data_IF_645142738741
#
_entry.id   IF_645142738741
#
_cell.length_a   1.000
_cell.length_b   1.000
_cell.length_c   1.000
_cell.angle_alpha   90.00
_cell.angle_beta   90.00
_cell.angle_gamma   90.00
#
_symmetry.space_group_name_H-M   'P 1'
#
loop_
_entity.id
_entity.type
_entity.pdbx_description
1 polymer ?
#
# COMPACT_ATOMS: atom_id res chain seq x y z
N UNK A 1 15.19 14.34 -11.68
CA UNK A 1 14.56 13.85 -12.97
C UNK A 1 13.09 13.49 -11.49
N UNK A 2 12.19 13.80 -11.84
CA UNK A 2 10.80 13.50 -11.04
C UNK A 2 10.53 12.29 -10.28
N UNK A 3 10.00 12.12 -9.45
CA UNK A 3 9.84 10.76 -8.51
C UNK A 3 8.70 10.04 -9.38
N UNK A 4 7.74 11.12 -10.04
CA UNK A 4 6.72 10.37 -11.13
C UNK A 4 7.15 9.32 -11.96
N UNK A 5 8.30 10.17 -12.35
CA UNK A 5 8.82 9.27 -13.85
C UNK A 5 9.85 8.05 -13.93
N UNK A 6 10.15 7.99 -12.35
CA UNK A 6 11.33 6.90 -12.05
C UNK A 6 10.30 5.72 -11.49
N UNK A 7 9.35 6.41 -10.98
CA UNK A 7 8.15 5.13 -10.84
C UNK A 7 7.31 4.42 -11.78
N UNK A 8 7.38 5.27 -12.45
CA UNK A 8 6.23 5.11 -14.01
C UNK A 8 7.53 3.76 -14.92
N UNK A 9 8.75 4.40 -15.17
CA UNK A 9 9.50 3.94 -15.58
C UNK A 9 9.80 2.35 -15.20
N UNK A 10 9.92 2.16 -13.21
CA UNK A 10 10.09 0.71 -13.14
C UNK A 10 9.09 -0.31 -13.34
N UNK A 11 7.61 0.73 -12.89
CA UNK A 11 6.56 -0.01 -13.16
C UNK A 11 6.45 -0.66 -14.91
N UNK A 12 6.92 0.25 -15.87
CA UNK A 12 7.20 -0.48 -17.17
C UNK A 12 7.90 -1.57 -17.25
N UNK A 13 8.81 -1.11 -16.45
CA UNK A 13 9.98 -2.54 -16.54
C UNK A 13 9.19 -3.78 -15.70
N UNK A 14 7.99 -3.67 -15.29
CA UNK A 14 8.06 -5.04 -14.30
C UNK A 14 8.43 -5.12 -12.72
N UNK A 15 8.92 -3.61 -12.40
CA UNK A 15 9.83 -3.86 -11.11
C UNK A 15 8.88 -2.74 -10.29
N UNK A 16 8.58 -3.69 -8.91
CA UNK A 16 7.80 -2.62 -7.39
C UNK A 16 8.80 -0.93 -7.53
N UNK A 17 8.59 -0.15 -7.75
CA UNK A 17 9.13 1.01 -7.85
C UNK A 17 10.41 1.09 -6.62
N UNK A 18 11.50 1.65 -6.22
CA UNK A 18 11.79 1.40 -4.64
C UNK A 18 11.81 2.67 -4.35
N UNK A 19 10.67 3.53 -4.61
CA UNK A 19 10.69 4.88 -3.97
C UNK A 19 8.38 4.48 -4.72
N UNK A 20 7.92 3.90 -4.37
CA UNK A 20 6.64 4.52 -4.65
C UNK A 20 5.91 5.78 -3.94
N UNK A 21 5.08 6.16 -5.21
CA UNK A 21 4.36 6.82 -4.36
C UNK A 21 3.10 6.61 -3.56
N UNK A 22 3.10 7.45 -2.20
CA UNK A 22 2.40 6.39 -1.65
C UNK A 22 1.48 7.40 -1.36
N UNK A 23 -0.10 7.58 -1.56
CA UNK A 23 -0.91 7.87 -0.71
C UNK A 23 -1.62 7.16 0.75
N UNK A 24 -1.47 8.13 1.72
CA UNK A 24 -1.99 7.74 2.75
C UNK A 24 -3.12 8.59 3.71
N UNK A 25 -4.54 7.74 3.68
CA UNK A 25 -5.53 8.59 3.90
C UNK A 25 -6.11 7.61 5.70
N UNK A 26 -6.92 8.47 6.33
CA UNK A 26 -7.13 7.83 7.43
C UNK A 26 -8.79 8.60 8.10
N UNK A 27 -9.72 7.64 7.21
CA UNK A 27 -11.14 7.87 7.39
C UNK A 27 -11.55 7.75 8.59
N UNK A 28 -11.18 6.98 9.64
CA UNK A 28 -11.53 7.11 10.69
C UNK A 28 -11.27 8.20 11.80
N UNK A 29 -10.68 9.03 10.90
CA UNK A 29 -10.71 10.41 11.85
C UNK A 29 -11.74 11.30 11.24
N UNK A 30 -12.35 11.47 10.13
CA UNK A 30 -13.53 11.44 10.00
C UNK A 30 -14.92 10.95 10.00
N UNK A 31 -14.84 9.65 10.71
CA UNK A 31 -15.82 8.82 11.15
C UNK A 31 -15.56 7.88 12.14
N UNK A 32 -15.43 8.26 13.52
CA UNK A 32 -15.02 6.87 14.60
C UNK A 32 -15.78 6.00 14.53
N UNK A 33 -17.07 5.86 13.86
CA UNK A 33 -17.44 4.59 13.91
C UNK A 33 -16.62 3.53 13.14
N UNK A 34 -15.96 3.77 12.49
CA UNK A 34 -15.12 2.99 11.30
C UNK A 34 -13.64 2.10 12.11
N UNK A 35 -13.87 2.66 13.04
CA UNK A 35 -12.53 1.76 14.11
C UNK A 35 -12.96 2.19 15.99
N UNK A 36 -12.82 0.43 16.90
CA UNK A 36 -12.40 0.62 17.91
C UNK A 36 -12.51 2.25 18.63
N UNK A 37 -13.03 2.57 19.75
CA UNK A 37 -12.13 3.97 20.68
C UNK A 37 -10.44 3.61 20.77
N UNK A 38 -10.11 4.40 20.08
CA UNK A 38 -8.22 4.64 20.17
C UNK A 38 -7.11 3.98 19.19
N UNK A 39 -8.38 3.29 18.18
CA UNK A 39 -7.92 2.73 16.74
C UNK A 39 -8.25 3.30 15.58
N UNK A 40 -7.52 3.58 15.00
CA UNK A 40 -7.48 4.14 13.48
C UNK A 40 -7.31 3.34 12.17
N UNK A 41 -8.24 3.19 11.23
CA UNK A 41 -8.22 2.41 9.88
C UNK A 41 -7.40 3.69 9.06
N UNK A 42 -6.41 3.15 8.78
CA UNK A 42 -5.73 3.59 7.91
C UNK A 42 -5.59 3.34 6.26
N UNK A 43 -6.33 3.97 5.53
CA UNK A 43 -5.98 3.41 3.81
C UNK A 43 -4.79 3.98 2.99
N UNK A 44 -3.96 2.67 2.61
CA UNK A 44 -2.46 3.34 1.64
C UNK A 44 -2.88 2.92 0.46
N UNK A 45 -2.76 3.67 -0.30
CA UNK A 45 -2.92 3.27 -1.90
C UNK A 45 -1.40 3.54 -2.20
N UNK A 46 -0.81 2.19 -3.13
CA UNK A 46 0.31 2.77 -3.60
C UNK A 46 0.24 2.95 -5.30
N UNK A 47 0.86 3.93 -6.17
CA UNK A 47 0.44 3.91 -7.60
C UNK A 47 1.61 3.73 -8.15
N UNK A 48 1.40 3.08 -9.24
CA UNK A 48 2.87 2.42 -10.20
C UNK A 48 3.18 1.04 -9.54
N UNK A 49 2.27 -0.09 -9.22
CA UNK A 49 2.61 -1.61 -8.69
C UNK A 49 2.44 -2.45 -10.24
N UNK A 50 3.34 -2.96 -10.94
CA UNK A 50 3.27 -3.94 -12.24
C UNK A 50 2.02 -4.71 -11.58
N UNK A 51 1.58 -5.31 -12.47
CA UNK A 51 0.40 -5.82 -12.44
C UNK A 51 1.17 -7.69 -12.41
N UNK A 52 2.19 -8.01 -13.35
CA UNK A 52 2.69 -8.65 -13.20
C UNK A 52 4.58 -8.76 -13.10
N UNK A 53 5.17 -9.16 -11.73
CA UNK A 53 6.57 -8.79 -11.77
C UNK A 53 7.75 -9.13 -12.74
N UNK A 54 8.92 -8.46 -12.95
CA UNK A 54 9.80 -9.43 -13.62
C UNK A 54 10.33 -10.33 -13.73
N UNK A 55 10.11 -11.26 -14.81
CA UNK A 55 9.98 -12.55 -15.05
C UNK A 55 8.72 -12.86 -15.56
N UNK A 56 7.59 -12.11 -15.79
CA UNK A 56 6.26 -13.07 -15.70
C UNK A 56 5.85 -13.53 -14.44
N UNK A 57 6.89 -13.28 -13.52
CA UNK A 57 5.90 -13.59 -11.36
C UNK A 57 4.73 -13.18 -11.29
N UNK A 58 3.97 -13.80 -10.70
CA UNK A 58 2.73 -13.58 -9.77
C UNK A 58 3.05 -13.03 -8.51
N UNK A 59 2.07 -12.18 -8.32
CA UNK A 59 2.04 -11.98 -6.97
C UNK A 59 1.99 -13.18 -5.59
N UNK A 60 2.62 -13.45 -5.21
CA UNK A 60 2.28 -14.21 -3.97
C UNK A 60 2.47 -13.76 -2.89
N UNK A 61 1.67 -14.14 -1.93
CA UNK A 61 2.06 -13.51 -0.16
C UNK A 61 3.42 -12.91 0.67
N UNK A 62 4.43 -13.77 -0.44
CA UNK A 62 6.19 -13.23 -0.01
C UNK A 62 5.87 -11.86 -0.21
N UNK A 63 5.85 -11.89 -2.05
CA UNK A 63 6.50 -10.46 -2.66
C UNK A 63 4.95 -9.53 -2.09
N UNK A 64 4.14 -9.60 -1.42
CA UNK A 64 2.81 -9.10 -1.38
C UNK A 64 2.93 -7.87 0.13
N UNK A 65 3.86 -9.10 0.87
CA UNK A 65 4.52 -8.59 2.03
C UNK A 65 5.57 -7.65 2.45
N UNK A 66 6.60 -8.53 1.10
CA UNK A 66 7.55 -7.16 1.44
C UNK A 66 7.37 -6.08 0.52
N UNK A 67 6.50 -6.07 -0.23
CA UNK A 67 6.49 -4.61 -0.93
C UNK A 67 5.32 -3.58 0.03
N UNK A 68 4.66 -4.32 1.01
CA UNK A 68 3.82 -3.23 1.92
C UNK A 68 5.08 -3.39 3.01
N UNK A 69 6.15 -4.05 3.26
CA UNK A 69 7.33 -3.89 4.18
C UNK A 69 7.98 -2.45 3.80
N UNK A 70 8.14 -3.03 2.50
CA UNK A 70 8.91 -1.86 1.94
C UNK A 70 8.04 -0.04 1.83
N UNK A 71 6.88 -0.14 1.55
CA UNK A 71 6.06 1.09 1.93
C UNK A 71 5.96 1.82 3.16
N UNK A 72 5.61 0.51 4.32
CA UNK A 72 5.90 0.95 5.52
C UNK A 72 7.19 1.47 6.24
N UNK A 73 8.67 1.11 5.28
CA UNK A 73 9.60 1.24 5.50
C UNK A 73 9.91 2.82 5.17
N UNK A 74 8.89 3.26 4.25
CA UNK A 74 9.59 4.73 3.93
C UNK A 74 8.50 5.34 4.84
N UNK A 75 6.85 5.02 5.14
CA UNK A 75 5.97 5.71 5.91
C UNK A 75 6.79 5.79 7.39
N UNK A 76 7.55 4.93 7.63
CA UNK A 76 8.32 5.13 9.08
C UNK A 76 9.27 6.19 9.37
N UNK A 77 9.83 6.71 8.15
CA UNK A 77 11.00 7.74 8.02
C UNK A 77 10.31 9.23 8.52
N UNK A 78 8.86 9.27 7.83
CA UNK A 78 8.01 10.30 7.98
C UNK A 78 7.67 10.33 9.46
N UNK A 79 6.81 9.36 9.75
CA UNK A 79 5.97 8.77 10.89
C UNK A 79 6.95 7.94 11.83
N UNK A 80 8.04 7.81 12.48
CA UNK A 80 8.34 7.04 13.51
C UNK A 80 7.72 6.44 14.46
N UNK A 81 7.48 4.77 14.66
CA UNK A 81 7.22 4.44 15.37
C UNK A 81 5.13 3.71 14.83
N UNK A 82 5.06 3.82 13.23
CA UNK A 82 4.43 3.50 13.10
C UNK A 82 4.17 2.20 12.87
N UNK A 83 5.14 1.57 12.28
CA UNK A 83 5.26 0.02 12.03
C UNK A 83 4.78 -1.20 13.31
N UNK A 84 5.30 -0.63 14.54
CA UNK A 84 4.99 -0.85 16.24
C UNK A 84 3.22 -1.28 16.52
N UNK A 85 2.76 -0.09 15.88
CA UNK A 85 1.25 0.20 16.41
C UNK A 85 0.16 -0.50 15.19
N UNK A 86 1.03 -1.12 13.79
CA UNK A 86 -0.48 -2.00 13.43
C UNK A 86 -0.40 -3.23 13.84
N UNK A 87 -1.88 -3.34 14.11
CA UNK A 87 -2.47 -4.50 14.72
C UNK A 87 -3.01 -5.81 14.05
N UNK A 88 -2.85 -4.85 12.37
CA UNK A 88 -3.40 -5.80 11.36
C UNK A 88 -3.55 -4.98 9.88
N UNK A 89 -2.98 -5.70 8.84
CA UNK A 89 -2.62 -5.45 7.80
C UNK A 89 -3.51 -6.06 6.45
N UNK A 90 -3.87 -5.95 5.44
CA UNK A 90 -4.31 -6.15 4.36
C UNK A 90 -3.79 -5.97 3.06
N UNK A 91 -3.31 -6.53 2.22
CA UNK A 91 -2.89 -5.77 0.98
C UNK A 91 -3.46 -6.17 -0.38
N UNK A 92 -3.69 -5.40 -0.86
CA UNK A 92 -4.69 -5.98 -2.15
C UNK A 92 -3.84 -5.41 -3.22
N UNK A 93 -3.27 -6.77 -4.34
CA UNK A 93 -2.39 -6.38 -5.26
C UNK A 93 -3.70 -6.31 -6.64
N UNK A 94 -2.80 -5.80 -7.51
CA UNK A 94 -3.86 -5.61 -9.03
C UNK A 94 -4.36 -6.71 -8.98
N UNK A 95 -4.15 -8.27 -9.44
CA UNK A 95 -4.68 -9.10 -9.85
C UNK A 95 -5.64 -9.27 -8.51
N UNK A 96 -5.81 -8.99 -7.14
CA UNK A 96 -6.55 -9.67 -6.04
C UNK A 96 -8.11 -8.48 -6.68
N UNK A 97 -7.07 -7.02 -6.64
CA UNK A 97 -8.28 -6.34 -7.00
C UNK A 97 -9.21 -6.00 -8.67
N UNK A 98 -8.70 -6.79 -9.90
CA UNK A 98 -9.26 -7.52 -10.57
C UNK A 98 -10.00 -8.36 -9.88
N UNK A 99 -9.93 -9.44 -9.42
CA UNK A 99 -10.77 -10.01 -8.94
C UNK A 99 -11.97 -10.28 -8.29
N UNK A 100 -11.63 -9.10 -7.20
CA UNK A 100 -12.56 -8.98 -6.25
C UNK A 100 -13.60 -7.73 -6.77
N UNK A 101 -13.33 -7.02 -7.64
CA UNK A 101 -13.79 -5.86 -8.07
C UNK A 101 -14.25 -6.03 -9.29
N UNK A 102 -13.76 -6.80 -10.37
CA UNK A 102 -14.10 -7.18 -11.79
C UNK A 102 -13.73 -6.26 -12.53
N UNK A 103 -12.84 -5.53 -12.51
CA UNK A 103 -12.18 -4.61 -13.15
C UNK A 103 -10.95 -5.54 -14.30
N UNK A 104 -11.66 -5.83 -15.55
CA UNK A 104 -10.23 -6.40 -16.34
C UNK A 104 -9.46 -5.43 -17.03
N UNK A 105 -7.84 -5.70 -17.11
CA UNK A 105 -7.04 -5.03 -16.98
C UNK A 105 -6.40 -3.90 -15.98
N UNK A 106 -6.81 -4.14 -15.11
CA UNK A 106 -6.28 -3.04 -13.67
C UNK A 106 -5.76 -2.27 -13.66
N UNK A 107 -6.16 -0.74 -12.92
CA UNK A 107 -5.05 0.32 -12.28
C UNK A 107 -3.95 -0.32 -11.63
N UNK A 108 -2.83 0.31 -12.02
CA UNK A 108 -1.37 0.05 -12.10
C UNK A 108 -1.54 -0.04 -10.26
N UNK A 109 -2.22 -0.09 -9.28
CA UNK A 109 -2.71 0.33 -8.14
C UNK A 109 -2.36 -0.86 -6.99
N UNK A 110 -1.65 -0.94 -6.31
CA UNK A 110 -1.75 -1.86 -4.84
C UNK A 110 -2.30 -1.11 -3.79
N UNK A 111 -3.35 -1.37 -3.23
CA UNK A 111 -4.50 -1.00 -2.18
C UNK A 111 -3.87 -1.67 -0.76
N UNK A 112 -3.31 -0.91 0.14
CA UNK A 112 -3.15 -1.81 1.67
C UNK A 112 -3.94 -0.90 2.39
N UNK A 113 -5.31 -1.46 3.20
CA UNK A 113 -5.74 -1.42 4.16
C UNK A 113 -4.84 -1.51 5.55
N UNK A 114 -4.74 -0.57 6.25
CA UNK A 114 -3.98 -0.98 7.60
C UNK A 114 -4.54 -0.65 8.54
N UNK A 115 -5.10 -1.65 10.22
CA UNK A 115 -5.53 -1.43 11.10
C UNK A 115 -4.28 -1.31 11.93
N UNK A 116 -4.44 0.41 12.40
CA UNK A 116 -3.59 0.50 13.12
C UNK A 116 -3.85 0.61 14.52
N UNK A 117 -3.39 1.10 15.37
CA UNK A 117 -4.08 1.08 17.03
C UNK A 117 -3.04 2.40 17.10
N UNK A 118 -3.36 3.58 17.44
CA UNK A 118 -2.64 4.74 17.88
C UNK A 118 -3.12 6.01 17.76
N UNK A 119 -3.71 6.28 19.02
CA UNK A 119 -4.42 7.82 19.45
C UNK A 119 -3.25 9.16 19.58
N UNK A 120 -1.97 8.42 18.54
CA UNK A 120 -0.98 9.56 18.69
C UNK A 120 -0.12 9.69 17.42
N UNK A 121 -0.49 9.55 16.20
CA UNK A 121 -0.01 9.59 14.81
C UNK A 121 -0.42 11.39 14.55
N UNK A 122 -1.25 11.79 15.05
CA UNK A 122 -1.72 12.99 14.73
C UNK A 122 -1.02 14.06 15.46
#
# INVERSE_FOLDING_TARGET
MNLLDEAHEDACQGKPSTRPMIELCIPSTLDPTLAPPGCHVISIFSQYAPYTLTGGRQWDEEERNKYADNVFGWIEKYAPGFKSTVIGRDVLTPPDLESIFGLPGGVCTVHSITSACTANVL
#
